data_IF_798592907078
#
_entry.id   IF_798592907078
#
_cell.length_a   1.000
_cell.length_b   1.000
_cell.length_c   1.000
_cell.angle_alpha   90.00
_cell.angle_beta   90.00
_cell.angle_gamma   90.00
#
_symmetry.space_group_name_H-M   'P 1'
#
loop_
_entity.id
_entity.type
_entity.pdbx_description
1 polymer ?
#
# COMPACT_ATOMS: atom_id res chain seq x y z
N UNK A 1 4.32 1.67 -10.81
CA UNK A 1 4.35 0.43 -10.24
C UNK A 1 2.72 -0.44 -10.31
N UNK A 2 3.01 -1.53 -11.44
CA UNK A 2 1.80 -2.43 -11.92
C UNK A 2 1.64 -3.41 -10.45
N UNK A 3 0.67 -3.38 -10.04
CA UNK A 3 0.30 -4.57 -8.79
C UNK A 3 -0.43 -5.17 -9.64
N UNK A 4 -0.78 -6.94 -8.98
CA UNK A 4 -1.12 -7.67 -9.35
C UNK A 4 -2.29 -7.76 -7.89
N UNK A 5 -2.99 -7.12 -7.81
CA UNK A 5 -4.40 -7.32 -6.81
C UNK A 5 -4.99 -8.25 -6.76
N UNK A 6 -4.93 -9.45 -7.89
CA UNK A 6 -5.72 -10.90 -7.94
C UNK A 6 -5.02 -11.65 -6.66
N UNK A 7 -3.71 -11.74 -7.02
CA UNK A 7 -2.62 -12.63 -6.56
C UNK A 7 -1.10 -12.14 -6.04
N UNK A 8 -1.46 -10.98 -5.36
CA UNK A 8 -0.33 -10.38 -4.74
C UNK A 8 1.18 -11.04 -4.27
N UNK A 9 2.32 -10.62 -4.60
CA UNK A 9 3.44 -10.74 -4.07
C UNK A 9 3.84 -10.91 -2.87
N UNK A 10 4.44 -11.00 -2.04
CA UNK A 10 5.03 -10.56 -0.73
C UNK A 10 5.96 -9.10 -1.28
N UNK A 11 6.63 -8.90 -1.99
CA UNK A 11 7.52 -7.94 -2.38
C UNK A 11 6.85 -6.93 -2.93
N UNK A 12 5.93 -7.23 -3.91
CA UNK A 12 4.84 -5.85 -4.21
C UNK A 12 4.49 -4.94 -2.84
N UNK A 13 4.18 -6.01 -1.84
CA UNK A 13 3.46 -5.60 -0.67
C UNK A 13 4.66 -5.00 -0.06
N UNK A 14 5.85 -5.07 0.10
CA UNK A 14 6.79 -4.52 0.70
C UNK A 14 7.29 -2.96 0.16
N UNK A 15 7.43 -3.14 -1.70
CA UNK A 15 7.34 -1.97 -2.01
C UNK A 15 6.55 -0.86 -1.54
N UNK A 16 5.27 -1.43 -1.36
CA UNK A 16 3.99 -0.48 -0.93
C UNK A 16 4.04 0.03 0.29
N UNK A 17 4.59 -0.80 1.29
CA UNK A 17 4.86 -0.32 2.70
C UNK A 17 6.67 0.69 2.82
N UNK A 18 7.55 0.55 1.96
CA UNK A 18 9.04 1.28 1.55
C UNK A 18 7.85 2.62 1.00
N UNK A 19 7.16 2.14 0.09
CA UNK A 19 6.66 4.02 -0.53
C UNK A 19 6.00 4.93 0.56
N UNK A 20 5.04 4.16 1.45
CA UNK A 20 4.15 4.86 2.70
C UNK A 20 5.12 5.20 3.25
N UNK A 21 5.95 4.75 3.86
CA UNK A 21 7.13 5.43 4.52
C UNK A 21 8.06 6.46 4.17
N UNK A 22 8.21 6.11 2.59
CA UNK A 22 9.06 7.62 2.02
C UNK A 22 7.97 8.91 1.54
N UNK A 23 6.27 8.46 1.59
CA UNK A 23 5.94 9.52 1.09
C UNK A 23 5.25 10.18 2.92
N UNK A 24 5.76 9.43 4.05
CA UNK A 24 5.41 10.21 4.94
C UNK A 24 6.33 11.30 4.88
N UNK A 25 7.86 11.08 5.28
CA UNK A 25 8.92 12.11 4.70
C UNK A 25 9.00 12.79 4.03
N UNK A 26 8.65 12.87 2.99
CA UNK A 26 8.20 13.47 2.00
C UNK A 26 7.02 14.77 1.94
N UNK A 27 6.13 14.77 3.00
CA UNK A 27 4.83 15.64 3.51
C UNK A 27 5.05 16.56 4.46
N UNK A 28 6.28 15.56 5.49
CA UNK A 28 6.98 16.21 6.57
C UNK A 28 7.60 17.39 5.77
N UNK A 29 8.66 16.84 4.92
CA UNK A 29 9.28 18.06 4.34
C UNK A 29 8.89 19.18 3.55
N UNK A 30 7.61 19.20 2.74
CA UNK A 30 6.81 19.65 1.77
C UNK A 30 5.72 20.81 3.21
N UNK A 31 5.60 19.99 4.46
CA UNK A 31 4.62 21.03 5.27
C UNK A 31 5.83 21.67 6.08
N UNK A 32 7.37 21.43 5.93
CA UNK A 32 8.10 22.34 6.69
C UNK A 32 8.12 23.65 5.98
N UNK A 33 8.33 23.12 4.12
CA UNK A 33 8.77 24.18 3.54
C UNK A 33 7.74 25.10 2.90
N UNK A 34 6.45 24.70 3.59
CA UNK A 34 5.54 25.61 2.93
C UNK A 34 5.05 25.33 1.44
N UNK A 35 5.07 23.99 0.82
CA UNK A 35 4.78 23.51 -0.64
C UNK A 35 3.43 23.24 -0.92
N UNK A 36 2.46 23.90 -0.99
CA UNK A 36 1.33 23.47 -0.49
C UNK A 36 0.46 22.98 -1.58
N UNK A 37 0.87 23.17 -3.07
CA UNK A 37 0.29 22.10 -3.84
C UNK A 37 0.88 20.94 -4.28
N UNK A 38 2.43 20.72 -3.57
CA UNK A 38 3.24 19.22 -3.50
C UNK A 38 2.41 18.96 -2.52
N UNK A 39 2.50 19.28 -1.08
CA UNK A 39 1.74 18.41 0.16
C UNK A 39 0.40 17.84 -0.45
N UNK A 40 -0.56 18.81 -1.12
CA UNK A 40 -1.75 17.95 -1.12
C UNK A 40 -1.67 16.65 -2.29
N UNK A 41 -0.47 17.11 -3.44
CA UNK A 41 -0.32 15.68 -4.11
C UNK A 41 0.45 14.59 -3.52
N UNK A 42 1.38 14.91 -2.47
CA UNK A 42 1.75 14.02 -1.65
C UNK A 42 0.88 13.33 -1.00
N UNK A 43 0.09 13.96 0.25
CA UNK A 43 -1.37 13.19 0.75
C UNK A 43 -2.07 12.89 -0.18
N UNK A 44 -2.69 12.99 -1.34
CA UNK A 44 -3.29 11.74 -2.29
C UNK A 44 -2.65 11.19 -2.23
N UNK A 45 -1.47 10.63 -3.12
CA UNK A 45 -0.70 9.71 -3.17
C UNK A 45 -0.68 8.95 -2.14
N UNK A 46 0.09 9.51 -1.16
CA UNK A 46 0.07 8.12 -0.10
C UNK A 46 -1.53 7.50 0.79
N UNK A 47 -2.51 8.24 0.40
CA UNK A 47 -4.02 7.59 0.45
C UNK A 47 -4.37 6.65 -0.28
N UNK A 48 -3.78 6.66 -2.11
CA UNK A 48 -3.11 5.84 -2.56
C UNK A 48 -3.60 4.65 -2.47
N UNK A 49 -2.09 5.03 -1.78
CA UNK A 49 -1.00 3.78 -1.45
C UNK A 49 -1.52 2.99 -0.25
N UNK A 50 -1.85 3.68 0.58
CA UNK A 50 -2.73 3.33 1.91
C UNK A 50 -3.79 2.09 1.76
N UNK A 51 -4.71 2.89 -0.09
CA UNK A 51 -5.66 2.08 0.24
C UNK A 51 -5.13 0.31 -0.53
N UNK A 52 -3.87 0.80 -1.36
CA UNK A 52 -3.65 -0.34 -2.39
C UNK A 52 -3.08 -1.32 -1.23
N UNK A 53 -2.43 -0.74 -0.05
CA UNK A 53 -2.08 -1.99 0.88
C UNK A 53 -3.10 -2.85 1.26
N UNK A 54 -4.32 -2.36 1.59
CA UNK A 54 -5.39 -2.85 2.21
C UNK A 54 -5.90 -3.86 1.80
N UNK A 55 -5.94 -3.24 0.22
CA UNK A 55 -6.46 -4.54 -0.86
C UNK A 55 -5.49 -5.88 -0.76
N UNK A 56 -4.27 -5.94 -1.30
CA UNK A 56 -3.49 -6.37 -0.97
C UNK A 56 -3.16 -7.48 0.50
N UNK A 57 -3.38 -7.07 1.91
CA UNK A 57 -3.88 -7.65 2.54
C UNK A 57 -4.49 -7.99 2.80
N UNK A 58 -6.39 -8.03 2.31
CA UNK A 58 -7.23 -8.52 2.26
C UNK A 58 -7.05 -9.96 0.91
N UNK A 59 -6.36 -9.88 0.49
CA UNK A 59 -6.12 -10.47 -0.41
C UNK A 59 -5.61 -11.60 0.02
N UNK A 60 -4.17 -11.42 1.09
CA UNK A 60 -3.75 -12.57 1.56
C UNK A 60 -4.03 -13.19 2.49
N UNK A 61 -5.17 -12.85 3.48
CA UNK A 61 -5.38 -13.11 3.89
C UNK A 61 -7.05 -14.24 3.81
N UNK A 62 -7.88 -13.56 2.52
CA UNK A 62 -8.71 -14.80 1.31
C UNK A 62 -7.44 -15.79 1.22
N UNK A 63 -6.65 -15.61 0.62
CA UNK A 63 -5.89 -16.77 -0.04
C UNK A 63 -5.84 -17.93 0.92
N UNK A 64 -5.44 -17.22 2.27
CA UNK A 64 -4.86 -18.02 3.32
C UNK A 64 -6.13 -18.92 3.55
N UNK A 65 -7.65 -18.82 4.17
CA UNK A 65 -8.76 -18.73 3.83
C UNK A 65 -9.16 -20.00 2.87
N UNK A 66 -8.74 -19.67 2.19
CA UNK A 66 -9.20 -20.37 0.53
C UNK A 66 -8.44 -22.10 0.99
N UNK A 67 -6.81 -21.67 0.97
CA UNK A 67 -6.29 -22.99 1.99
C UNK A 67 -6.06 -23.80 2.49
N UNK A 68 -7.12 -23.42 3.80
CA UNK A 68 -7.68 -23.93 4.68
C UNK A 68 -8.72 -24.58 4.19
N UNK A 69 -9.76 -23.99 3.77
CA UNK A 69 -10.99 -25.07 3.34
C UNK A 69 -10.36 -26.16 2.47
N UNK A 70 -9.35 -25.57 1.56
CA UNK A 70 -9.18 -27.48 0.94
C UNK A 70 -8.27 -27.88 1.35
N UNK A 71 -7.82 -27.83 2.72
CA UNK A 71 -7.02 -28.86 3.42
C UNK A 71 -7.64 -29.40 4.41
N UNK A 72 -8.72 -29.56 4.57
CA UNK A 72 -9.64 -29.46 5.67
C UNK A 72 -11.09 -30.85 5.05
N UNK A 73 -10.98 -31.10 3.55
CA UNK A 73 -11.40 -31.41 2.43
C UNK A 73 -11.45 -32.74 2.24
#
# INVERSE_FOLDING_TARGET
>A
MTVDYINPSLEEYKELIRLDAKLTGEIKIAATFAEDEKLEGLQKEKKLVGIRIKIIEASFVLKHKWVKEKATA
#
